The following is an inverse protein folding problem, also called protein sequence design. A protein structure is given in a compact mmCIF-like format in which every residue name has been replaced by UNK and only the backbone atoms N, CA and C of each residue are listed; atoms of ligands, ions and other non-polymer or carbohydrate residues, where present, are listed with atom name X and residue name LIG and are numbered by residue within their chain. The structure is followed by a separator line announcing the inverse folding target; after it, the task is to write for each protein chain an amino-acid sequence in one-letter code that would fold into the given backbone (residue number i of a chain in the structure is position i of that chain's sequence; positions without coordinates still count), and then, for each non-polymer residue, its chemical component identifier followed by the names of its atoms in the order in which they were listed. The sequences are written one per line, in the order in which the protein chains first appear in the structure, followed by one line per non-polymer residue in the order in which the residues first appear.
data_IF_656898018324
#
_entry.id   IF_656898018324
#
_cell.length_a   1.000
_cell.length_b   1.000
_cell.length_c   1.000
_cell.angle_alpha   90.00
_cell.angle_beta   90.00
_cell.angle_gamma   90.00
#
_symmetry.space_group_name_H-M   'P 1'
#
loop_
_entity.id
_entity.type
_entity.pdbx_description
1 polymer ?
#
# COMPACT_ATOMS: atom_id res chain seq x y z
N UNK A 1 -11.70 -3.72 32.90
CA UNK A 1 -11.60 -3.91 31.33
C UNK A 1 -13.11 -3.51 30.76
N UNK A 2 -13.28 -2.66 30.26
CA UNK A 2 -14.30 -2.11 29.90
C UNK A 2 -14.47 -3.06 29.05
N UNK A 3 -15.90 -3.03 28.88
CA UNK A 3 -16.87 -3.77 28.04
C UNK A 3 -16.32 -3.88 26.56
N UNK A 4 -16.75 -2.47 26.15
CA UNK A 4 -16.42 -1.49 24.96
C UNK A 4 -14.87 -2.14 24.01
N UNK A 5 -13.81 -2.10 25.23
CA UNK A 5 -12.65 -2.25 24.94
C UNK A 5 -12.67 -3.85 24.26
N UNK A 6 -12.91 -4.62 25.66
CA UNK A 6 -12.97 -6.08 24.94
C UNK A 6 -13.72 -6.56 23.90
N UNK A 7 -15.00 -5.86 23.66
CA UNK A 7 -15.41 -6.01 22.20
C UNK A 7 -14.50 -5.65 21.02
N UNK A 8 -13.89 -4.26 21.43
CA UNK A 8 -13.02 -4.05 20.06
C UNK A 8 -12.03 -5.01 19.76
N UNK A 9 -11.54 -5.76 20.78
CA UNK A 9 -10.25 -6.32 20.74
C UNK A 9 -10.46 -7.95 20.42
N UNK A 10 -11.96 -8.38 20.15
CA UNK A 10 -12.53 -9.49 19.95
C UNK A 10 -12.86 -9.21 18.95
N UNK A 11 -13.29 -8.40 17.97
CA UNK A 11 -13.40 -8.19 16.60
C UNK A 11 -11.75 -8.21 15.44
N UNK A 12 -10.81 -7.40 16.35
CA UNK A 12 -9.63 -7.52 16.12
C UNK A 12 -8.84 -8.83 15.60
N UNK A 13 -9.38 -9.58 16.83
CA UNK A 13 -9.27 -10.94 16.69
C UNK A 13 -9.61 -12.05 15.74
N UNK A 14 -10.99 -12.04 15.55
CA UNK A 14 -11.79 -12.46 14.62
C UNK A 14 -11.32 -12.05 12.90
N UNK A 15 -10.67 -10.82 12.99
CA UNK A 15 -9.92 -10.20 11.65
C UNK A 15 -8.45 -10.63 11.37
N UNK A 16 -7.84 -10.45 12.54
CA UNK A 16 -6.17 -11.08 12.36
C UNK A 16 -5.65 -12.50 13.02
N UNK A 17 -6.88 -13.21 13.26
CA UNK A 17 -7.22 -14.90 13.63
C UNK A 17 -6.20 -15.04 14.87
N UNK A 18 -5.12 -15.81 14.93
CA UNK A 18 -4.58 -15.79 15.89
C UNK A 18 -3.36 -15.03 16.61
N UNK A 19 -3.43 -13.70 16.38
CA UNK A 19 -2.23 -12.85 16.38
C UNK A 19 -2.73 -11.73 17.64
N UNK A 20 -3.22 -12.39 18.56
CA UNK A 20 -4.34 -11.86 19.85
C UNK A 20 -3.84 -10.94 20.79
N UNK A 21 -2.00 -10.32 20.44
CA UNK A 21 -0.92 -10.02 21.16
C UNK A 21 -1.35 -8.69 20.23
N UNK A 22 -1.03 -8.54 18.64
CA UNK A 22 -1.27 -7.67 17.86
C UNK A 22 -2.52 -7.03 18.12
N UNK A 23 -3.88 -7.61 18.18
CA UNK A 23 -4.96 -7.50 18.35
C UNK A 23 -5.24 -6.06 19.45
N UNK A 24 -4.88 -6.92 20.41
CA UNK A 24 -4.55 -6.33 21.94
C UNK A 24 -3.70 -5.16 21.40
N UNK A 25 -2.40 -4.93 21.35
CA UNK A 25 -1.82 -3.99 21.26
C UNK A 25 -2.43 -2.52 19.92
N UNK A 26 -3.23 -2.93 19.03
CA UNK A 26 -3.53 -2.16 18.28
C UNK A 26 -4.99 -1.22 18.74
N UNK A 27 -5.71 -2.43 19.75
CA UNK A 27 -6.92 -1.51 20.73
C UNK A 27 -6.06 -0.58 21.69
N UNK A 28 -4.86 -0.89 21.99
CA UNK A 28 -4.58 0.00 22.86
C UNK A 28 -4.28 1.01 22.62
N UNK A 29 -3.56 0.93 21.45
CA UNK A 29 -3.07 2.54 20.14
C UNK A 29 -4.14 3.22 20.18
N UNK A 30 -5.03 2.38 20.16
CA UNK A 30 -6.36 3.44 19.62
C UNK A 30 -6.83 4.06 20.51
N UNK A 31 -7.09 3.26 21.96
CA UNK A 31 -7.58 3.93 23.08
C UNK A 31 -6.60 5.12 23.76
N UNK A 32 -5.12 4.80 23.39
CA UNK A 32 -4.55 6.16 23.97
C UNK A 32 -4.64 7.26 23.16
N UNK A 33 -4.54 7.05 21.76
CA UNK A 33 -4.92 8.04 20.97
C UNK A 33 -5.97 8.77 21.32
N UNK A 34 -6.84 8.07 21.79
CA UNK A 34 -8.33 8.56 22.14
C UNK A 34 -8.14 9.28 23.46
N UNK A 35 -7.15 10.02 23.42
CA UNK A 35 -6.55 9.76 25.42
C UNK A 35 -7.49 9.25 26.85
N UNK A 36 -6.96 7.99 26.23
CA UNK A 36 -7.85 7.10 27.20
C UNK A 36 -9.42 7.23 27.69
N UNK A 37 -10.39 7.88 26.57
CA UNK A 37 -11.82 7.76 26.98
C UNK A 37 -12.49 7.07 25.72
N UNK A 38 -13.26 6.28 25.97
CA UNK A 38 -14.35 5.34 24.88
C UNK A 38 -15.30 6.48 24.73
N UNK A 39 -15.04 6.96 24.04
CA UNK A 39 -15.92 7.75 23.40
C UNK A 39 -16.76 7.44 21.96
N UNK A 40 -18.00 7.92 21.51
CA UNK A 40 -18.36 7.62 19.95
C UNK A 40 -16.97 7.72 19.12
N UNK A 41 -16.12 8.68 18.99
CA UNK A 41 -15.03 8.51 18.41
C UNK A 41 -14.31 8.09 18.41
N UNK A 42 -13.98 7.30 19.57
CA UNK A 42 -12.80 5.74 19.48
C UNK A 42 -13.59 4.88 18.75
N UNK A 43 -15.07 4.42 18.84
CA UNK A 43 -15.69 3.49 18.47
C UNK A 43 -15.83 3.48 17.29
N UNK A 44 -16.24 4.63 16.31
CA UNK A 44 -16.03 5.10 15.18
C UNK A 44 -14.61 4.61 14.43
N UNK A 45 -13.72 5.25 14.94
CA UNK A 45 -12.07 5.13 14.84
C UNK A 45 -11.90 3.34 14.49
N UNK A 46 -12.04 2.77 15.53
CA UNK A 46 -11.95 1.20 15.70
C UNK A 46 -12.63 0.44 14.83
N UNK A 47 -14.50 0.89 14.57
CA UNK A 47 -14.97 0.40 13.23
C UNK A 47 -14.12 0.71 12.14
N UNK A 48 -13.69 1.41 12.20
CA UNK A 48 -12.81 1.91 10.66
C UNK A 48 -11.56 1.83 10.56
N UNK A 49 -10.88 1.62 11.15
CA UNK A 49 -9.59 0.60 11.23
C UNK A 49 -10.00 -0.80 10.84
N UNK A 50 -11.21 -1.57 11.49
CA UNK A 50 -11.15 -2.90 11.39
C UNK A 50 -11.87 -3.09 10.07
N UNK A 51 -12.84 -2.24 9.80
CA UNK A 51 -12.98 -2.04 8.10
C UNK A 51 -11.78 -2.30 7.09
N UNK A 52 -11.12 -1.36 7.38
CA UNK A 52 -9.53 -1.04 6.65
C UNK A 52 -9.18 -2.53 6.98
N UNK A 53 -8.65 -3.20 7.69
CA UNK A 53 -8.16 -4.22 7.63
C UNK A 53 -8.85 -5.55 7.38
N UNK A 54 -10.06 -5.38 7.43
CA UNK A 54 -10.84 -6.65 6.72
C UNK A 54 -10.84 -6.82 4.80
N UNK A 55 -10.95 -5.44 4.76
CA UNK A 55 -11.07 -5.00 3.21
C UNK A 55 -9.33 -5.41 2.34
N UNK A 56 -8.39 -4.59 3.03
CA UNK A 56 -7.27 -4.75 2.52
C UNK A 56 -6.27 -5.98 2.97
N UNK A 57 -6.55 -7.06 2.50
CA UNK A 57 -5.72 -7.89 2.77
C UNK A 57 -4.31 -7.97 2.72
N UNK A 58 -3.45 -6.88 2.06
CA UNK A 58 -2.29 -6.54 2.03
C UNK A 58 -1.34 -5.77 3.26
N UNK A 59 -3.10 -4.93 3.77
CA UNK A 59 -2.69 -4.19 5.07
C UNK A 59 -2.38 -5.24 6.53
N UNK A 60 -3.66 -6.43 6.45
CA UNK A 60 -3.76 -7.48 7.23
C UNK A 60 -1.91 -8.18 7.38
N UNK A 61 -1.87 -8.18 5.98
CA UNK A 61 -0.72 -9.33 5.91
C UNK A 61 0.41 -8.00 6.24
N UNK A 62 0.62 -6.99 6.38
CA UNK A 62 1.85 -6.18 6.65
C UNK A 62 1.85 -5.93 8.31
N UNK A 63 0.59 -5.79 8.80
CA UNK A 63 0.50 -5.90 10.35
C UNK A 63 1.01 -6.70 10.78
N UNK A 64 0.72 -8.45 10.35
CA UNK A 64 1.63 -9.38 10.53
C UNK A 64 2.20 -10.07 10.54
N UNK A 65 2.93 -9.50 9.44
CA UNK A 65 4.91 -9.47 9.18
C UNK A 65 5.46 -8.46 10.30
N UNK A 66 4.74 -7.67 11.26
CA UNK A 66 5.14 -6.54 11.64
C UNK A 66 6.24 -5.39 10.26
N UNK A 67 5.73 -5.08 9.60
CA UNK A 67 6.28 -3.95 8.38
C UNK A 67 5.77 -2.53 9.26
N UNK A 68 4.56 -3.04 9.53
CA UNK A 68 3.74 -1.75 10.18
C UNK A 68 3.35 -2.13 11.52
N UNK A 69 3.89 -0.99 12.33
CA UNK A 69 3.67 -1.30 13.81
C UNK A 69 2.25 -0.79 14.36
N UNK A 70 1.54 -1.33 15.16
CA UNK A 70 -0.03 -1.21 15.86
C UNK A 70 0.00 0.21 15.95
N UNK A 71 1.20 0.78 16.67
CA UNK A 71 1.40 2.31 17.21
C UNK A 71 1.16 3.30 15.42
N UNK A 72 1.82 2.64 14.26
CA UNK A 72 1.81 3.53 13.27
C UNK A 72 0.62 3.62 12.62
N UNK A 73 -0.57 1.80 12.94
CA UNK A 73 -1.72 2.07 12.40
C UNK A 73 -2.36 2.56 12.87
N UNK A 74 -2.72 2.70 14.47
CA UNK A 74 -3.53 3.37 15.21
C UNK A 74 -3.52 4.82 14.97
N UNK A 75 -2.50 5.25 14.51
CA UNK A 75 -1.85 6.71 14.08
C UNK A 75 -2.29 7.18 12.31
N UNK A 76 -2.60 6.28 11.84
CA UNK A 76 -2.24 5.80 9.94
C UNK A 76 -3.97 6.52 9.83
N UNK A 77 -4.36 7.90 9.49
CA UNK A 77 -5.39 8.64 9.00
C UNK A 77 -6.41 6.85 7.98
N UNK A 78 -7.63 6.84 8.47
CA UNK A 78 -8.67 5.77 7.64
C UNK A 78 -8.92 5.89 5.97
N UNK A 79 -8.88 7.34 5.59
CA UNK A 79 -8.74 7.31 3.91
C UNK A 79 -7.22 7.16 3.50
N UNK A 80 -6.11 7.18 4.43
CA UNK A 80 -4.54 6.83 3.91
C UNK A 80 -4.79 5.17 3.82
N UNK A 81 -5.34 4.48 4.90
CA UNK A 81 -5.63 3.05 4.68
C UNK A 81 -6.16 2.44 3.59
N UNK A 82 -7.29 3.34 3.46
CA UNK A 82 -8.19 2.87 2.59
C UNK A 82 -7.76 2.53 0.90
N UNK A 83 -6.47 3.14 0.36
CA UNK A 83 -5.87 3.40 -0.83
C UNK A 83 -4.48 2.73 -0.51
N UNK A 84 -4.92 1.62 -1.20
CA UNK A 84 -3.74 0.80 -1.72
C UNK A 84 -3.58 0.48 -3.23
N UNK A 85 -4.41 0.97 -3.72
CA UNK A 85 -5.26 0.35 -5.22
C UNK A 85 -4.18 0.73 -5.99
N UNK A 86 -4.21 2.63 -6.01
CA UNK A 86 -2.73 3.62 -7.12
C UNK A 86 -1.51 3.46 -6.64
N UNK A 87 -0.51 2.99 -5.71
CA UNK A 87 0.72 3.11 -5.11
C UNK A 87 1.16 2.27 -5.55
N UNK A 88 0.32 0.71 -5.81
CA UNK A 88 1.16 -0.52 -5.87
C UNK A 88 1.10 -0.75 -7.64
N UNK A 89 0.20 -0.50 -8.67
CA UNK A 89 -0.37 -0.39 -9.44
C UNK A 89 1.05 0.26 -10.55
N UNK A 90 1.33 1.42 -9.86
CA UNK A 90 2.27 2.05 -10.63
C UNK A 90 3.50 1.66 -10.67
N UNK A 91 4.04 1.16 -9.11
CA UNK A 91 5.48 0.55 -9.20
C UNK A 91 6.05 -0.60 -9.78
N UNK A 92 4.62 -1.61 -10.13
CA UNK A 92 4.91 -2.73 -10.75
C UNK A 92 5.06 -2.48 -12.66
N UNK A 93 4.16 -1.68 -12.80
CA UNK A 93 4.58 -1.33 -14.12
C UNK A 93 5.87 -0.35 -14.94
N UNK A 94 6.34 0.15 -13.94
CA UNK A 94 7.82 1.16 -14.35
C UNK A 94 9.01 0.00 -13.92
N UNK A 95 8.81 -1.28 -13.43
CA UNK A 95 10.36 -2.42 -13.43
C UNK A 95 10.39 -3.24 -14.67
N UNK A 96 8.90 -3.25 -15.65
CA UNK A 96 9.07 -4.27 -16.93
C UNK A 96 9.08 -3.18 -18.52
N UNK A 97 9.67 -1.98 -18.26
CA UNK A 97 10.19 -1.26 -19.92
C UNK A 97 11.36 -0.56 -19.53
N UNK A 98 12.27 -1.14 -18.51
CA UNK A 98 13.76 -1.27 -18.75
C UNK A 98 14.47 -1.76 -19.03
N UNK A 99 14.42 -2.98 -19.68
CA UNK A 99 15.24 -3.68 -20.20
C UNK A 99 15.21 -4.20 -21.48
N UNK A 100 14.37 -3.68 -22.66
CA UNK A 100 14.51 -3.30 -24.05
C UNK A 100 15.42 -2.48 -24.82
N UNK A 101 16.11 -1.40 -23.49
CA UNK A 101 16.82 -0.23 -24.06
C UNK A 101 18.20 -0.55 -24.11
N UNK A 102 18.81 -1.70 -24.00
CA UNK A 102 20.13 -1.97 -23.41
C UNK A 102 20.73 -2.78 -24.34
N UNK A 103 19.83 -3.58 -26.03
CA UNK A 103 20.73 -3.91 -26.66
C UNK A 103 20.71 -3.57 -28.08
N UNK A 104 21.56 -2.63 -28.43
CA UNK A 104 22.16 -2.89 -29.91
C UNK A 104 23.81 -1.11 -29.85
N UNK A 105 24.46 -1.50 -28.85
CA UNK A 105 25.55 -0.79 -29.15
C UNK A 105 25.60 -0.99 -30.58
N UNK A 106 25.66 0.00 -31.60
CA UNK A 106 27.65 0.29 -32.27
C UNK A 106 27.64 1.31 -33.20
N UNK A 107 28.07 2.27 -32.75
CA UNK A 107 28.34 3.60 -33.72
C UNK A 107 29.38 3.46 -34.96
N UNK A 108 28.75 3.93 -35.85
CA UNK A 108 29.02 3.77 -37.16
C UNK A 108 30.47 3.53 -37.46
N UNK A 109 30.67 3.51 -38.88
CA UNK A 109 31.02 4.37 -39.81
C UNK A 109 30.83 4.13 -41.56
N UNK A 110 31.35 4.80 -42.32
CA UNK A 110 31.53 5.50 -43.58
C UNK A 110 30.91 5.80 -44.91
N UNK A 111 30.31 6.84 -45.27
CA UNK A 111 30.42 7.20 -46.54
C UNK A 111 30.69 6.49 -47.76
N UNK A 112 29.71 7.01 -48.42
CA UNK A 112 30.23 7.15 -50.35
C UNK A 112 29.21 8.23 -51.01
N UNK A 113 29.52 8.98 -51.65
CA UNK A 113 28.53 10.13 -52.65
C UNK A 113 28.10 9.34 -53.81
N UNK A 114 27.49 10.04 -54.54
CA UNK A 114 26.89 10.51 -55.81
C UNK A 114 26.73 9.08 -57.37
N UNK A 115 25.63 9.29 -57.67
CA UNK A 115 25.92 9.86 -58.93
C UNK A 115 24.08 9.87 -59.58
N UNK A 116 23.83 10.90 -60.49
CA UNK A 116 22.72 11.61 -61.20
C UNK A 116 22.15 10.41 -62.43
N UNK A 117 21.26 10.19 -63.05
CA UNK A 117 20.82 11.05 -63.90
C UNK A 117 19.25 11.11 -64.04
N UNK A 118 18.53 12.22 -64.40
CA UNK A 118 17.43 12.74 -65.01
C UNK A 118 16.69 11.83 -65.92
N UNK A 119 15.26 12.21 -66.28
CA UNK A 119 14.56 12.06 -67.40
C UNK A 119 13.01 12.68 -67.24
N UNK A 120 13.11 13.52 -67.97
CA UNK A 120 12.41 15.02 -68.57
C UNK A 120 11.07 14.65 -68.92
N UNK A 121 9.55 15.02 -68.78
CA UNK A 121 8.42 15.56 -68.79
C UNK A 121 7.52 14.20 -69.49
N UNK A 122 6.82 14.84 -70.48
CA UNK A 122 6.42 15.94 -71.41
C UNK A 122 5.00 16.66 -70.19
#
# INVERSE_FOLDING_TARGET
MDPIRNKGTQLLQQVLGTNEGVAEAIEQEIYETHQNKVDENYKESLRTHLFNLKENGLLRQRVISGDITPQTFAQMSTDDMAKPDLRLAEEHLRRRSITDCIFHDHIQPRHRNQDNPDEDRP
#
